data_IF_902577505672
#
_entry.id   IF_902577505672
#
_cell.length_a   1.000
_cell.length_b   1.000
_cell.length_c   1.000
_cell.angle_alpha   90.00
_cell.angle_beta   90.00
_cell.angle_gamma   90.00
#
_symmetry.space_group_name_H-M   'P 1'
#
loop_
_entity.id
_entity.type
_entity.pdbx_description
1 polymer ?
#
# COMPACT_ATOMS: atom_id res chain seq x y z
N UNK A 1 -16.13 0.86 -4.58
CA UNK A 1 -14.81 -0.12 -4.62
C UNK A 1 -13.57 0.19 -5.81
N UNK A 2 -12.79 1.56 -5.41
CA UNK A 2 -11.54 1.77 -5.75
C UNK A 2 -9.75 1.41 -5.21
N UNK A 3 -9.50 1.19 -5.88
CA UNK A 3 -8.16 0.82 -5.63
C UNK A 3 -7.53 0.85 -4.10
N UNK A 4 -8.34 1.95 -3.52
CA UNK A 4 -7.70 2.68 -2.01
C UNK A 4 -8.66 1.84 -1.26
N UNK A 5 -9.96 1.30 -1.60
CA UNK A 5 -10.59 0.19 -0.58
C UNK A 5 -9.73 -0.83 -0.66
N UNK A 6 -9.19 -1.53 -2.05
CA UNK A 6 -8.84 -2.47 -1.96
C UNK A 6 -7.84 -2.86 -1.38
N UNK A 7 -6.65 -1.77 -1.41
CA UNK A 7 -5.53 -2.13 -0.72
C UNK A 7 -5.57 -1.64 0.58
N UNK A 8 -6.42 -0.83 1.44
CA UNK A 8 -6.80 -0.88 2.90
C UNK A 8 -7.50 -2.43 3.42
N UNK A 9 -8.79 -2.78 2.75
CA UNK A 9 -8.65 -4.60 2.69
C UNK A 9 -7.25 -4.94 3.08
N UNK A 10 -6.59 -5.43 2.12
CA UNK A 10 -5.08 -6.20 1.62
C UNK A 10 -4.22 -5.86 2.97
N UNK A 11 -3.72 -4.34 3.28
CA UNK A 11 -3.46 -3.91 3.97
C UNK A 11 -3.47 -4.73 5.75
N UNK A 12 -4.70 -4.19 5.74
CA UNK A 12 -5.18 -5.25 7.18
C UNK A 12 -5.35 -6.75 7.12
N UNK A 13 -5.45 -7.17 6.04
CA UNK A 13 -5.76 -8.85 6.48
C UNK A 13 -4.24 -9.36 6.47
N UNK A 14 -3.28 -8.63 5.57
CA UNK A 14 -1.83 -8.73 5.88
C UNK A 14 -1.10 -8.68 7.23
N UNK A 15 -1.79 -7.64 7.51
CA UNK A 15 -0.94 -6.94 9.01
C UNK A 15 -1.79 -7.73 10.07
N UNK A 16 -2.76 -8.69 10.22
CA UNK A 16 -3.21 -9.08 10.96
C UNK A 16 -2.63 -11.04 11.04
N UNK A 17 -1.64 -11.11 9.47
CA UNK A 17 -0.97 -12.00 9.49
C UNK A 17 0.49 -12.09 9.58
N UNK A 18 0.66 -10.96 10.08
CA UNK A 18 2.44 -10.37 10.17
C UNK A 18 2.66 -10.56 8.87
N UNK A 19 2.49 -10.13 7.70
CA UNK A 19 2.90 -10.68 6.18
C UNK A 19 2.89 -8.67 5.85
N UNK A 20 2.63 -7.41 6.49
CA UNK A 20 3.03 -7.05 6.32
C UNK A 20 3.77 -6.25 6.80
N UNK A 21 4.94 -6.26 5.66
CA UNK A 21 6.32 -5.58 6.06
C UNK A 21 6.75 -4.35 6.43
N UNK A 22 7.26 -3.92 7.78
CA UNK A 22 7.20 -2.97 8.44
C UNK A 22 5.86 -2.11 8.79
N UNK A 23 4.53 -2.88 8.80
CA UNK A 23 3.53 -2.47 8.80
C UNK A 23 3.12 -1.29 7.97
N UNK A 24 3.52 -1.30 6.84
CA UNK A 24 4.09 0.16 5.40
C UNK A 24 3.08 -0.39 4.71
N UNK A 25 2.04 0.24 4.04
CA UNK A 25 1.66 0.26 2.66
C UNK A 25 1.81 1.56 1.97
N UNK A 26 2.64 1.41 0.57
CA UNK A 26 3.19 2.26 -0.40
C UNK A 26 2.15 2.75 -1.30
N UNK A 27 1.50 3.80 -1.29
CA UNK A 27 0.38 4.29 -2.63
C UNK A 27 0.91 5.74 -3.05
N UNK A 28 0.67 6.24 -3.76
CA UNK A 28 0.71 7.42 -4.26
C UNK A 28 -0.16 8.85 -3.97
N UNK A 29 0.74 10.08 -4.27
CA UNK A 29 -0.30 10.98 -3.76
C UNK A 29 -1.99 11.18 -4.18
N UNK A 30 -2.16 10.44 -4.89
CA UNK A 30 -3.19 10.10 -5.39
C UNK A 30 -4.72 10.05 -4.63
N UNK A 31 -3.96 8.78 -3.29
CA UNK A 31 -4.75 8.13 -2.50
C UNK A 31 -5.27 9.14 -1.36
N UNK A 32 -6.72 8.95 -1.45
CA UNK A 32 -7.64 9.87 -0.58
C UNK A 32 -7.34 10.26 0.86
N UNK A 33 -8.25 10.91 1.27
CA UNK A 33 -7.99 11.01 2.98
C UNK A 33 -8.56 10.33 3.55
N UNK A 34 -9.88 9.85 3.00
CA UNK A 34 -10.07 8.13 3.92
C UNK A 34 -9.22 7.11 3.93
N UNK A 35 -8.32 6.16 3.08
CA UNK A 35 -7.62 5.69 2.97
C UNK A 35 -6.09 6.13 3.95
N UNK A 36 -6.09 7.60 3.82
CA UNK A 36 -4.86 7.76 5.30
C UNK A 36 -5.15 7.74 6.43
N UNK A 37 -6.33 8.14 7.04
CA UNK A 37 -6.60 8.16 8.51
C UNK A 37 -7.14 6.74 8.55
N UNK A 38 -7.73 5.69 7.76
CA UNK A 38 -7.90 4.43 7.76
C UNK A 38 -6.63 3.84 8.44
N UNK A 39 -5.21 3.94 7.51
CA UNK A 39 -4.13 3.44 7.44
C UNK A 39 -3.86 3.78 9.17
N UNK A 40 -3.84 5.17 9.37
CA UNK A 40 -3.39 5.71 11.02
C UNK A 40 -3.75 5.23 12.00
N UNK A 41 -5.18 4.94 12.07
CA UNK A 41 -6.15 4.44 13.11
C UNK A 41 -5.80 2.85 12.96
N UNK A 42 -5.50 2.57 12.28
CA UNK A 42 -5.06 0.90 12.41
C UNK A 42 -3.57 0.71 12.64
N UNK A 43 -2.79 1.82 12.26
CA UNK A 43 -1.43 1.72 13.13
C UNK A 43 -0.43 1.25 12.24
N UNK A 44 -1.02 1.34 10.53
CA UNK A 44 -0.25 0.85 9.39
C UNK A 44 0.26 2.84 8.76
N UNK A 45 1.83 2.54 9.21
CA UNK A 45 1.84 3.39 7.85
C UNK A 45 1.90 3.36 6.50
N UNK A 46 1.51 4.67 6.10
CA UNK A 46 1.74 5.14 5.22
C UNK A 46 2.73 6.06 4.29
N UNK A 47 3.15 5.16 2.98
CA UNK A 47 4.37 5.92 2.40
C UNK A 47 3.96 6.79 1.02
N UNK A 48 3.74 8.12 0.96
CA UNK A 48 3.61 8.52 -0.32
C UNK A 48 4.72 8.33 -1.46
N UNK A 49 4.02 8.15 -2.79
CA UNK A 49 5.12 8.44 -3.84
C UNK A 49 4.48 8.95 -5.08
N UNK A 50 5.27 9.38 -6.27
CA UNK A 50 5.00 9.98 -7.24
C UNK A 50 3.93 9.59 -7.94
N UNK A 51 2.91 9.78 -9.00
CA UNK A 51 1.95 9.22 -9.49
C UNK A 51 2.80 8.35 -10.78
N UNK A 52 2.17 6.81 -10.68
CA UNK A 52 3.37 5.74 -11.72
C UNK A 52 3.16 4.55 -10.77
N UNK A 53 3.04 3.26 -11.23
CA UNK A 53 3.46 2.16 -10.59
C UNK A 53 5.08 1.84 -10.27
N UNK A 54 5.81 2.75 -11.34
CA UNK A 54 7.19 2.30 -11.21
C UNK A 54 7.43 2.97 -9.79
N UNK A 55 7.17 4.13 -8.98
CA UNK A 55 7.56 4.64 -8.15
C UNK A 55 7.13 4.09 -7.10
N UNK A 56 5.89 3.62 -7.27
CA UNK A 56 5.66 2.70 -6.03
C UNK A 56 6.38 1.63 -5.80
N UNK A 57 6.48 0.57 -6.64
CA UNK A 57 7.49 -0.22 -7.22
C UNK A 57 9.26 -0.21 -6.33
N UNK A 58 9.63 1.14 -7.14
CA UNK A 58 11.11 1.52 -6.22
C UNK A 58 11.04 1.97 -5.42
N UNK A 59 10.00 2.49 -4.40
CA UNK A 59 9.81 2.62 -3.27
C UNK A 59 9.80 1.39 -2.43
N UNK A 60 9.20 -0.01 -2.59
CA UNK A 60 8.81 -0.93 -2.38
C UNK A 60 10.14 -1.96 -1.92
N UNK A 61 10.58 -1.42 -3.26
CA UNK A 61 12.08 -2.53 -3.54
C UNK A 61 13.23 -2.26 -2.66
N UNK A 62 13.13 -0.32 -2.89
CA UNK A 62 14.49 0.06 -1.76
C UNK A 62 13.80 -0.36 -0.56
N UNK A 63 13.48 -0.13 0.28
CA UNK A 63 12.96 -0.93 1.22
C UNK A 63 12.56 -1.59 2.07
N UNK A 64 12.17 -2.59 1.38
CA UNK A 64 11.44 -3.80 1.32
C UNK A 64 9.84 -4.26 1.79
N UNK A 65 9.47 -3.14 1.62
CA UNK A 65 7.87 -3.21 1.75
C UNK A 65 7.20 -4.21 0.95
N UNK A 66 6.11 -4.51 1.15
CA UNK A 66 4.98 -5.76 0.93
C UNK A 66 4.09 -5.54 0.15
N UNK A 67 3.53 -4.57 0.44
CA UNK A 67 2.70 -4.10 -0.28
C UNK A 67 2.20 -2.62 -1.04
N UNK A 68 1.94 -2.33 -2.26
CA UNK A 68 1.67 -0.74 -2.38
C UNK A 68 0.61 -0.94 -3.60
N UNK A 69 0.50 0.11 -4.30
CA UNK A 69 -0.63 -0.19 -5.31
C UNK A 69 -0.62 1.76 -5.71
N UNK A 70 -1.93 1.72 -6.52
CA UNK A 70 -2.56 2.91 -7.06
C UNK A 70 -3.88 3.03 -6.63
N UNK A 71 -4.67 4.43 -6.57
CA UNK A 71 -6.38 4.43 -6.21
C UNK A 71 -6.83 3.79 -8.40
N UNK A 72 -5.98 3.75 -9.06
CA UNK A 72 -6.74 3.32 -10.44
C UNK A 72 -7.42 1.68 -9.83
N UNK A 73 -6.68 0.92 -9.32
CA UNK A 73 -6.87 -0.32 -8.69
C UNK A 73 -5.39 -1.38 -9.06
N UNK A 74 -4.37 -0.66 -9.42
CA UNK A 74 -3.12 -1.21 -9.39
C UNK A 74 -2.71 -1.55 -8.50
N UNK A 75 -2.55 -3.05 -7.73
CA UNK A 75 -1.65 -3.29 -6.82
C UNK A 75 -0.79 -4.57 -7.22
N UNK A 76 0.38 -3.98 -5.77
CA UNK A 76 1.35 -4.70 -6.23
C UNK A 76 1.08 -5.57 -4.89
N UNK A 77 1.47 -6.65 -4.52
CA UNK A 77 2.36 -7.45 -3.76
C UNK A 77 3.44 -8.25 -3.95
N UNK A 78 4.60 -7.88 -3.18
CA UNK A 78 5.79 -7.85 -4.13
C UNK A 78 6.13 -9.22 -4.10
N UNK A 79 5.80 -10.34 -2.83
CA UNK A 79 6.34 -11.83 -2.54
C UNK A 79 5.39 -12.39 -3.31
N UNK A 80 4.12 -11.95 -4.15
CA UNK A 80 3.59 -12.85 -4.99
C UNK A 80 3.65 -12.20 -6.45
N UNK A 81 4.24 -11.38 -7.23
CA UNK A 81 4.46 -10.54 -8.04
C UNK A 81 5.74 -11.31 -9.01
N UNK A 82 4.93 -12.35 -9.57
CA UNK A 82 5.23 -13.03 -10.77
C UNK A 82 5.91 -12.37 -11.89
#
# INVERSE_FOLDING_TARGET
VDGDQILAVLALAMREREALRSDTVVATVMSNLGFKLAMEREGIRFVATSVGDRYVLEEMKEHGYALGGEQSGHVIILDHAT
#
